data_IF_914039721386
#
_entry.id   IF_914039721386
#
_cell.length_a   1.000
_cell.length_b   1.000
_cell.length_c   1.000
_cell.angle_alpha   90.00
_cell.angle_beta   90.00
_cell.angle_gamma   90.00
#
_symmetry.space_group_name_H-M   'P 1'
#
loop_
_entity.id
_entity.type
_entity.pdbx_description
1 polymer ?
#
# COMPACT_ATOMS: atom_id res chain seq x y z
N UNK A 1 -52.93 -49.77 -2.95
CA UNK A 1 -53.76 -48.70 -2.46
C UNK A 1 -53.09 -47.89 -1.72
N UNK A 2 -51.86 -47.69 -1.92
CA UNK A 2 -51.59 -46.38 -1.87
C UNK A 2 -50.92 -45.66 -0.73
N UNK A 3 -49.67 -45.39 -0.36
CA UNK A 3 -48.85 -44.51 -1.57
C UNK A 3 -48.38 -43.28 -0.76
N UNK A 4 -47.36 -42.77 -0.49
CA UNK A 4 -46.64 -41.68 -0.80
C UNK A 4 -46.16 -41.22 0.66
N UNK A 5 -44.49 -41.67 1.05
CA UNK A 5 -43.34 -40.27 0.83
C UNK A 5 -43.47 -39.12 1.66
N UNK A 6 -42.14 -39.37 2.09
CA UNK A 6 -41.31 -37.79 2.36
C UNK A 6 -41.58 -37.69 4.07
N UNK A 7 -40.22 -37.27 4.51
CA UNK A 7 -40.21 -36.06 5.45
C UNK A 7 -38.74 -36.25 6.78
N UNK A 8 -37.71 -36.83 6.12
CA UNK A 8 -36.62 -37.07 6.90
C UNK A 8 -35.59 -35.71 7.40
N UNK A 9 -35.23 -35.82 8.33
CA UNK A 9 -34.87 -33.81 8.65
C UNK A 9 -33.23 -33.97 7.95
N UNK A 10 -32.77 -32.91 7.36
CA UNK A 10 -31.09 -32.65 6.52
C UNK A 10 -30.53 -32.30 7.80
N UNK A 11 -29.86 -33.17 8.50
CA UNK A 11 -28.36 -32.57 9.07
C UNK A 11 -27.41 -32.47 8.53
N UNK A 12 -27.51 -30.84 8.52
CA UNK A 12 -25.96 -30.43 7.84
C UNK A 12 -24.61 -30.70 8.68
N UNK A 13 -24.25 -31.62 8.64
CA UNK A 13 -22.69 -32.02 9.45
C UNK A 13 -21.73 -31.46 8.82
N UNK A 14 -21.28 -30.08 8.90
CA UNK A 14 -20.27 -29.76 8.69
C UNK A 14 -19.08 -30.60 8.63
N UNK A 15 -18.25 -31.42 7.63
CA UNK A 15 -17.69 -31.65 7.89
C UNK A 15 -16.30 -31.04 7.53
N UNK A 16 -15.40 -30.99 8.82
CA UNK A 16 -14.21 -29.94 8.60
C UNK A 16 -13.24 -31.06 7.68
N UNK A 17 -12.83 -31.33 6.73
CA UNK A 17 -12.15 -32.09 5.70
C UNK A 17 -10.44 -31.50 6.39
N UNK A 18 -9.26 -32.27 7.49
CA UNK A 18 -8.18 -31.85 7.35
C UNK A 18 -7.78 -31.76 6.38
N UNK A 19 -7.13 -30.68 5.59
CA UNK A 19 -6.08 -30.76 4.48
C UNK A 19 -4.86 -31.13 4.93
N UNK A 20 -4.58 -32.18 4.88
CA UNK A 20 -2.70 -32.73 5.18
C UNK A 20 -2.74 -32.89 3.41
N UNK A 21 -2.15 -31.89 2.25
CA UNK A 21 -0.91 -31.58 1.61
C UNK A 21 -0.56 -30.48 1.86
N UNK A 22 0.44 -30.55 2.75
CA UNK A 22 1.10 -29.40 2.57
C UNK A 22 2.70 -29.29 1.54
N UNK A 23 1.70 -28.69 0.25
CA UNK A 23 3.39 -28.65 -0.93
C UNK A 23 4.27 -27.33 -0.33
N UNK A 24 5.43 -27.69 -0.47
CA UNK A 24 6.33 -26.87 -0.12
C UNK A 24 6.26 -25.85 -0.27
N UNK A 25 6.47 -24.22 0.52
CA UNK A 25 6.27 -23.26 0.34
C UNK A 25 7.38 -23.01 -0.43
N UNK A 26 7.16 -22.05 -1.43
CA UNK A 26 8.34 -21.75 -2.14
C UNK A 26 9.26 -21.24 -1.64
N UNK A 27 10.12 -21.07 -1.81
CA UNK A 27 11.42 -19.71 -0.86
C UNK A 27 11.31 -18.27 -1.35
N UNK A 28 11.59 -17.36 0.01
CA UNK A 28 10.98 -16.15 0.06
C UNK A 28 11.60 -15.85 -1.77
N UNK A 29 12.75 -15.70 -1.99
CA UNK A 29 13.14 -15.33 -3.11
C UNK A 29 12.50 -15.72 -3.79
N UNK A 30 11.93 -16.74 -4.39
CA UNK A 30 10.64 -17.22 -5.32
C UNK A 30 9.25 -16.53 -5.40
N UNK A 31 9.01 -16.22 -4.66
CA UNK A 31 8.09 -15.20 -4.17
C UNK A 31 8.78 -13.55 -4.85
N UNK A 32 9.81 -13.28 -4.57
CA UNK A 32 10.25 -12.02 -5.00
C UNK A 32 10.53 -12.08 -6.55
N UNK A 33 10.79 -12.87 -6.97
CA UNK A 33 11.15 -12.95 -8.42
C UNK A 33 9.47 -13.15 -9.21
N UNK A 34 8.74 -13.87 -8.48
CA UNK A 34 7.37 -14.27 -9.04
C UNK A 34 6.59 -13.13 -9.36
N UNK A 35 6.66 -11.79 -8.30
CA UNK A 35 5.75 -11.26 -8.27
C UNK A 35 6.84 -9.32 -9.44
N UNK A 36 8.08 -9.46 -8.96
CA UNK A 36 8.38 -8.06 -9.04
C UNK A 36 8.46 -7.79 -10.77
N UNK A 37 8.64 -9.01 -11.61
CA UNK A 37 8.46 -8.96 -13.50
C UNK A 37 7.34 -8.37 -13.40
N UNK A 38 5.82 -8.51 -12.53
CA UNK A 38 4.77 -8.04 -12.85
C UNK A 38 4.25 -6.58 -12.57
N UNK A 39 5.08 -5.68 -11.34
CA UNK A 39 5.37 -4.83 -10.88
C UNK A 39 5.95 -4.13 -12.26
N UNK A 40 7.07 -4.68 -12.84
CA UNK A 40 7.25 -3.77 -14.23
C UNK A 40 6.68 -2.97 -15.05
N UNK A 41 5.58 -4.08 -15.11
CA UNK A 41 4.50 -3.91 -16.56
C UNK A 41 3.09 -2.78 -15.51
N UNK A 42 2.95 -2.59 -14.51
CA UNK A 42 2.30 -1.65 -14.34
C UNK A 42 2.14 -0.24 -14.99
N UNK A 43 1.60 -0.05 -16.16
CA UNK A 43 0.85 0.96 -16.77
C UNK A 43 0.00 1.38 -16.20
N UNK A 44 0.47 2.89 -15.45
CA UNK A 44 -0.63 3.31 -14.92
C UNK A 44 -1.24 4.37 -15.51
N UNK A 45 -2.46 3.80 -16.84
CA UNK A 45 -3.46 4.26 -17.55
C UNK A 45 -4.57 5.23 -16.35
N UNK A 46 -4.55 5.02 -15.10
CA UNK A 46 -5.47 5.65 -14.21
C UNK A 46 -5.73 7.30 -14.07
N UNK A 47 -4.76 7.56 -14.59
CA UNK A 47 -4.40 9.04 -14.63
C UNK A 47 -4.55 9.87 -16.30
N UNK A 48 -5.14 9.23 -17.22
CA UNK A 48 -5.74 9.54 -18.10
C UNK A 48 -4.36 9.99 -19.22
N UNK A 49 -4.56 9.82 -20.44
CA UNK A 49 -3.47 10.19 -21.42
C UNK A 49 -2.80 11.12 -21.63
N UNK A 50 -1.07 10.67 -21.38
CA UNK A 50 0.09 11.84 -21.19
C UNK A 50 -0.61 12.78 -21.73
N UNK A 51 -0.61 13.66 -20.96
CA UNK A 51 -1.03 15.40 -21.13
C UNK A 51 0.91 15.89 -20.28
N UNK A 52 1.14 17.04 -21.11
CA UNK A 52 2.16 17.82 -21.06
C UNK A 52 1.74 18.75 -19.94
N UNK A 53 1.39 18.11 -18.89
CA UNK A 53 1.46 19.44 -17.53
C UNK A 53 2.22 18.69 -16.80
N UNK A 54 3.39 20.69 -16.33
CA UNK A 54 4.41 20.46 -15.92
C UNK A 54 4.39 19.74 -14.40
N UNK A 55 5.70 19.05 -14.45
CA UNK A 55 6.33 18.25 -13.43
C UNK A 55 6.19 18.51 -11.68
N UNK A 56 6.09 20.05 -12.04
CA UNK A 56 5.40 20.63 -10.66
C UNK A 56 4.43 20.58 -10.42
N UNK A 57 3.08 20.39 -11.26
CA UNK A 57 1.68 20.78 -10.71
C UNK A 57 1.50 19.03 -9.89
N UNK A 58 2.08 18.24 -9.70
CA UNK A 58 2.11 16.91 -8.99
C UNK A 58 2.22 16.82 -7.46
N UNK A 59 3.15 17.97 -7.27
CA UNK A 59 4.30 18.29 -5.97
C UNK A 59 3.91 18.96 -5.19
N UNK A 60 3.86 19.00 -3.42
CA UNK A 60 3.32 19.95 -2.93
C UNK A 60 4.04 20.90 -3.17
N UNK A 61 3.35 22.06 -2.13
CA UNK A 61 3.46 23.43 -2.42
C UNK A 61 4.69 23.66 -1.36
N UNK A 62 5.16 22.85 -0.25
CA UNK A 62 6.15 23.00 0.67
C UNK A 62 6.37 21.81 1.29
N UNK A 63 7.38 21.27 1.40
CA UNK A 63 7.77 20.06 2.47
C UNK A 63 8.24 21.15 3.55
N UNK A 64 8.72 19.78 5.07
CA UNK A 64 9.29 20.44 6.03
C UNK A 64 10.11 19.39 6.49
N UNK A 65 11.49 19.74 7.17
CA UNK A 65 12.41 18.46 7.58
C UNK A 65 13.18 19.00 9.18
N UNK A 66 13.55 18.41 9.97
CA UNK A 66 14.58 18.70 10.89
C UNK A 66 16.02 18.36 10.48
N UNK A 67 16.69 19.83 10.06
CA UNK A 67 18.18 19.45 9.96
C UNK A 67 19.31 19.42 10.98
N UNK A 68 18.56 19.88 12.42
CA UNK A 68 18.90 19.47 13.73
C UNK A 68 18.54 19.32 15.04
N UNK A 69 18.08 18.69 15.74
CA UNK A 69 17.24 19.26 17.11
C UNK A 69 17.02 20.72 17.45
N UNK A 70 15.34 21.21 16.89
CA UNK A 70 14.83 22.37 16.89
C UNK A 70 15.47 23.13 16.11
N UNK A 71 16.17 22.90 14.70
CA UNK A 71 15.89 23.46 13.83
C UNK A 71 14.83 22.95 12.69
N UNK A 72 13.80 23.25 11.97
CA UNK A 72 12.68 23.18 11.36
C UNK A 72 13.16 24.16 9.99
N UNK A 73 13.66 22.87 8.87
CA UNK A 73 13.43 24.14 7.46
C UNK A 73 12.23 24.03 7.11
N UNK A 74 11.81 24.92 6.24
CA UNK A 74 10.74 24.86 4.71
C UNK A 74 11.08 24.88 3.20
N UNK A 75 10.97 24.17 2.94
CA UNK A 75 11.06 24.31 1.33
C UNK A 75 10.46 23.79 0.28
N UNK A 76 10.72 24.37 -0.62
CA UNK A 76 9.82 24.33 -2.26
C UNK A 76 10.35 22.91 -3.03
N UNK A 77 9.90 22.20 -3.13
CA UNK A 77 10.06 20.98 -3.10
C UNK A 77 10.43 21.44 -5.20
N UNK A 78 9.91 22.13 -5.87
CA UNK A 78 10.33 22.38 -7.26
C UNK A 78 11.71 22.96 -7.24
N UNK A 79 12.53 23.42 -6.11
CA UNK A 79 13.87 24.02 -6.20
C UNK A 79 14.79 22.40 -6.33
N UNK A 80 14.47 21.71 -5.41
CA UNK A 80 15.38 20.66 -5.53
C UNK A 80 14.59 19.10 -5.10
N UNK A 81 14.18 18.63 -6.67
CA UNK A 81 13.25 18.05 -6.64
C UNK A 81 13.61 16.25 -5.68
N UNK A 82 15.33 15.98 -6.19
CA UNK A 82 15.83 14.91 -5.55
C UNK A 82 16.05 15.00 -4.07
N UNK A 83 16.36 15.94 -3.51
CA UNK A 83 16.00 16.23 -1.74
C UNK A 83 14.93 15.77 -1.46
N UNK A 84 14.05 16.40 -2.11
CA UNK A 84 12.24 16.17 -1.41
C UNK A 84 12.31 14.59 -1.54
N UNK A 85 12.62 13.78 -2.75
CA UNK A 85 12.13 12.39 -2.83
C UNK A 85 12.89 12.02 -1.99
N UNK A 86 14.06 11.96 -1.67
CA UNK A 86 15.16 11.73 -0.76
C UNK A 86 14.51 11.68 0.74
N UNK A 87 13.81 12.12 1.28
CA UNK A 87 13.00 13.10 2.30
C UNK A 87 11.93 12.50 2.28
N UNK A 88 10.99 12.48 1.45
CA UNK A 88 9.87 12.03 1.33
C UNK A 88 9.46 10.56 1.27
N UNK A 89 10.51 10.08 0.52
CA UNK A 89 10.52 8.74 0.64
C UNK A 89 11.37 8.05 1.81
N UNK A 90 11.94 8.25 2.47
CA UNK A 90 13.06 8.25 3.68
C UNK A 90 12.41 7.20 4.75
N UNK A 91 13.15 5.91 4.95
CA UNK A 91 12.67 4.83 5.89
C UNK A 91 12.94 5.36 7.20
N UNK A 92 14.16 7.09 7.43
CA UNK A 92 14.70 7.24 8.63
C UNK A 92 15.49 6.75 9.52
N UNK A 93 14.49 6.27 10.88
CA UNK A 93 15.32 5.80 11.96
C UNK A 93 15.12 4.24 11.24
N UNK A 94 14.16 3.48 10.81
CA UNK A 94 13.26 2.12 10.49
C UNK A 94 14.29 1.69 9.59
N UNK A 95 15.40 2.30 8.76
CA UNK A 95 16.02 1.93 8.26
C UNK A 95 17.29 1.06 8.82
N UNK A 96 17.44 1.62 10.02
CA UNK A 96 18.48 1.28 10.95
C UNK A 96 18.32 -0.16 11.57
N UNK A 97 16.89 -0.03 11.86
CA UNK A 97 16.05 -1.41 12.50
C UNK A 97 16.14 -2.36 11.42
N UNK A 98 15.43 -1.98 10.26
CA UNK A 98 15.40 -3.37 9.17
C UNK A 98 16.02 -4.80 9.14
N UNK A 99 17.54 -4.41 9.47
CA UNK A 99 18.65 -5.62 9.79
C UNK A 99 18.40 -5.98 10.69
N UNK A 100 17.05 -5.84 11.83
CA UNK A 100 17.14 -6.81 13.00
C UNK A 100 15.51 -7.26 12.94
N UNK A 101 14.60 -6.65 12.10
CA UNK A 101 13.77 -6.86 12.16
C UNK A 101 13.10 -8.45 12.14
N UNK A 102 14.14 -9.00 11.28
CA UNK A 102 13.69 -10.85 11.17
C UNK A 102 14.13 -11.48 12.51
N UNK A 103 14.33 -10.92 13.39
CA UNK A 103 14.21 -11.33 14.65
C UNK A 103 12.83 -11.49 15.55
N UNK A 104 12.40 -10.17 14.66
CA UNK A 104 10.96 -9.61 15.07
C UNK A 104 9.52 -10.69 14.50
N UNK A 105 10.42 -11.59 13.68
CA UNK A 105 9.39 -12.11 12.87
C UNK A 105 9.47 -12.69 11.87
N UNK A 106 8.68 -13.25 10.87
CA UNK A 106 8.53 -13.65 9.64
C UNK A 106 8.49 -12.17 8.71
N UNK A 107 8.88 -12.01 7.90
CA UNK A 107 8.35 -10.88 7.02
C UNK A 107 6.60 -11.70 6.23
N UNK A 108 6.10 -10.90 6.62
CA UNK A 108 4.53 -12.01 5.62
C UNK A 108 3.89 -10.08 4.74
N UNK A 109 3.53 -10.47 4.05
CA UNK A 109 2.95 -9.47 2.86
C UNK A 109 2.21 -8.34 4.00
N UNK A 110 1.70 -7.50 3.48
CA UNK A 110 0.88 -6.53 4.33
C UNK A 110 -0.76 -6.90 4.09
N UNK A 111 -1.53 -7.30 5.21
CA UNK A 111 -2.67 -7.63 5.39
C UNK A 111 -3.44 -6.87 5.01
N UNK A 112 -5.03 -7.34 4.28
CA UNK A 112 -5.91 -6.54 3.47
C UNK A 112 -6.37 -5.37 4.25
N UNK A 113 -6.92 -4.53 3.64
CA UNK A 113 -7.32 -3.28 4.45
C UNK A 113 -8.88 -3.46 5.19
N UNK A 114 -9.89 -4.21 4.37
CA UNK A 114 -11.02 -5.18 5.42
C UNK A 114 -10.53 -5.83 6.40
N UNK A 115 -9.49 -6.69 6.38
CA UNK A 115 -8.96 -7.26 7.87
C UNK A 115 -8.61 -6.30 8.51
N UNK A 116 -7.88 -5.35 8.26
CA UNK A 116 -7.34 -4.09 9.30
C UNK A 116 -8.49 -3.53 9.88
N UNK A 117 -9.28 -3.54 9.25
CA UNK A 117 -11.09 -2.65 10.20
C UNK A 117 -11.82 -3.91 10.68
N UNK A 118 -11.80 -5.18 10.20
CA UNK A 118 -12.89 -5.90 10.81
C UNK A 118 -11.94 -6.81 12.49
N UNK A 119 -10.51 -6.29 12.28
CA UNK A 119 -9.90 -6.35 13.81
C UNK A 119 -9.92 -5.20 14.72
N UNK A 120 -10.94 -4.00 14.15
CA UNK A 120 -11.52 -2.56 15.11
C UNK A 120 -9.77 -2.17 15.04
N UNK A 121 -9.47 -2.26 13.68
CA UNK A 121 -8.09 -1.04 13.78
C UNK A 121 -8.43 0.31 13.06
N UNK A 122 -8.66 1.30 13.65
CA UNK A 122 -8.33 2.35 13.00
C UNK A 122 -6.94 3.08 11.88
N UNK A 123 -7.48 2.99 10.72
CA UNK A 123 -6.97 4.04 9.65
C UNK A 123 -6.39 5.19 9.60
N UNK A 124 -5.14 5.65 10.31
CA UNK A 124 -5.07 6.91 10.24
C UNK A 124 -3.49 7.51 9.34
N UNK A 125 -3.88 8.63 8.88
CA UNK A 125 -3.42 9.25 8.11
C UNK A 125 -1.93 9.73 8.27
N UNK A 126 -0.76 8.67 7.66
CA UNK A 126 0.52 9.40 8.43
C UNK A 126 1.60 9.74 6.90
N UNK A 127 1.96 11.51 7.64
CA UNK A 127 2.79 11.83 6.13
C UNK A 127 4.61 11.13 5.87
N UNK A 128 4.35 10.43 6.85
CA UNK A 128 6.32 10.03 7.04
C UNK A 128 6.35 8.21 6.38
N UNK A 129 7.29 8.36 5.96
CA UNK A 129 7.60 6.87 4.98
C UNK A 129 8.11 5.92 6.24
N UNK A 130 8.45 5.83 7.56
CA UNK A 130 8.65 5.19 8.49
C UNK A 130 7.79 4.81 9.79
N UNK A 131 6.51 5.44 9.32
CA UNK A 131 5.35 5.22 10.23
C UNK A 131 4.21 4.00 9.08
N UNK A 132 4.57 3.84 8.05
CA UNK A 132 3.97 3.11 6.42
C UNK A 132 3.60 1.74 7.54
N UNK A 133 2.31 1.31 7.77
CA UNK A 133 2.14 0.06 8.33
C UNK A 133 2.47 -0.28 9.74
N UNK A 134 3.01 1.12 10.62
CA UNK A 134 3.23 1.03 11.73
C UNK A 134 1.95 1.31 12.55
N UNK A 135 1.83 0.22 13.34
CA UNK A 135 0.38 -0.08 14.48
C UNK A 135 1.07 0.12 15.60
N UNK A 136 0.14 0.94 16.52
CA UNK A 136 0.14 1.60 17.94
C UNK A 136 -0.59 0.80 18.49
N UNK A 137 -0.38 0.43 19.86
CA UNK A 137 -1.13 -0.32 20.86
C UNK A 137 -2.85 0.68 21.01
N UNK A 138 -2.91 1.55 20.73
CA UNK A 138 -4.22 2.29 20.84
C UNK A 138 -5.02 1.48 19.62
N UNK A 139 -4.92 0.94 18.75
CA UNK A 139 -5.33 -0.05 17.79
C UNK A 139 -5.38 0.95 16.22
N UNK A 140 -4.53 1.89 16.43
CA UNK A 140 -3.89 3.00 15.44
C UNK A 140 -3.10 2.37 14.46
N UNK A 141 -3.56 2.16 12.83
CA UNK A 141 -2.68 1.81 11.74
C UNK A 141 -2.35 3.17 10.84
N UNK A 142 -1.21 3.23 10.89
CA UNK A 142 -1.14 4.23 10.39
C UNK A 142 -0.16 3.97 8.59
N UNK A 143 -1.28 4.61 7.78
CA UNK A 143 -0.86 4.19 6.44
C UNK A 143 -0.68 5.53 5.48
N UNK A 144 0.56 5.49 4.86
CA UNK A 144 1.00 7.25 4.43
C UNK A 144 0.43 7.19 2.95
N UNK A 145 -0.71 8.08 2.47
CA UNK A 145 -1.51 7.92 1.18
C UNK A 145 -0.85 8.24 0.16
N UNK A 146 -0.85 7.37 -0.88
CA UNK A 146 -0.03 7.00 -2.29
C UNK A 146 0.04 8.51 -2.48
N UNK A 147 1.74 9.01 -3.16
CA UNK A 147 1.41 10.17 -3.21
C UNK A 147 1.41 10.38 -5.02
N UNK A 148 0.70 11.58 -5.33
CA UNK A 148 0.41 11.95 -6.72
C UNK A 148 1.58 11.34 -7.70
N UNK A 149 2.47 12.38 -7.66
CA UNK A 149 3.78 11.84 -8.41
C UNK A 149 4.27 10.39 -8.47
N UNK A 150 3.92 9.73 -7.97
CA UNK A 150 3.72 8.07 -7.73
C UNK A 150 3.41 7.43 -8.78
N UNK A 151 2.24 7.85 -9.21
CA UNK A 151 1.49 7.49 -10.09
C UNK A 151 1.45 7.76 -11.52
N UNK A 152 2.25 8.96 -11.67
CA UNK A 152 2.34 9.84 -12.09
C UNK A 152 3.14 8.83 -13.63
N UNK A 153 3.13 8.52 -14.50
CA UNK A 153 3.95 7.94 -15.84
C UNK A 153 4.90 8.75 -16.59
N UNK A 154 4.69 10.34 -16.43
CA UNK A 154 5.67 10.98 -16.99
C UNK A 154 6.64 11.61 -15.97
N UNK A 155 6.54 11.10 -14.62
CA UNK A 155 7.76 11.35 -13.62
C UNK A 155 8.22 10.39 -13.26
N UNK A 156 9.33 10.44 -13.58
CA UNK A 156 10.82 9.51 -14.14
C UNK A 156 11.19 8.98 -12.28
N UNK A 157 10.52 8.77 -11.92
CA UNK A 157 11.02 7.93 -10.38
C UNK A 157 12.20 7.02 -10.54
N UNK A 158 12.34 6.47 -11.63
CA UNK A 158 13.69 5.54 -11.70
C UNK A 158 15.00 6.71 -11.39
N UNK A 159 15.26 7.44 -12.47
CA UNK A 159 15.64 8.26 -12.24
C UNK A 159 15.83 8.91 -10.73
N UNK A 160 15.15 9.78 -9.91
CA UNK A 160 15.35 9.98 -8.72
C UNK A 160 15.50 9.33 -7.61
N UNK A 161 14.91 8.34 -7.30
CA UNK A 161 14.54 7.90 -6.00
C UNK A 161 15.31 6.08 -6.59
N UNK A 162 15.49 5.54 -5.39
CA UNK A 162 16.24 4.19 -5.59
C UNK A 162 14.60 3.32 -5.78
N UNK A 163 14.67 3.17 -6.93
CA UNK A 163 13.71 1.93 -7.24
C UNK A 163 13.21 0.84 -6.05
N UNK A 164 13.95 0.54 -5.52
CA UNK A 164 13.82 -0.29 -4.22
C UNK A 164 12.82 -0.15 -3.23
N UNK A 165 12.84 1.36 -2.98
CA UNK A 165 11.98 1.69 -2.12
C UNK A 165 10.31 1.93 -2.31
N UNK A 166 10.63 2.64 -3.98
CA UNK A 166 9.21 3.27 -4.18
C UNK A 166 8.38 1.51 -4.55
N UNK A 167 9.36 0.53 -5.26
CA UNK A 167 8.33 -0.68 -5.43
C UNK A 167 8.14 -0.99 -4.04
N UNK A 168 8.67 -1.47 -3.20
CA UNK A 168 8.69 -1.85 -1.81
C UNK A 168 7.35 -1.18 -1.52
N UNK A 169 7.07 0.16 -1.71
CA UNK A 169 5.64 0.85 -0.76
C UNK A 169 4.43 0.95 -2.17
N UNK A 170 4.47 0.19 -3.00
CA UNK A 170 3.78 0.18 -4.23
C UNK A 170 3.21 -1.79 -4.16
N UNK A 171 4.11 -2.33 -3.55
CA UNK A 171 3.97 -3.45 -3.63
C UNK A 171 3.20 -3.73 -2.27
N UNK A 172 3.55 -2.69 -0.75
CA UNK A 172 2.17 -2.64 -0.06
C UNK A 172 0.98 -2.59 -0.11
N UNK A 173 0.90 -1.62 -1.15
CA UNK A 173 -0.72 -0.97 -1.39
C UNK A 173 -1.23 -1.90 -2.70
N UNK A 174 -0.44 -2.81 -3.01
CA UNK A 174 -0.98 -4.03 -4.03
C UNK A 174 -1.57 -4.97 -3.27
N UNK A 175 -0.96 -5.09 -2.14
CA UNK A 175 -1.11 -6.44 -0.69
C UNK A 175 -2.54 -5.69 -0.04
N UNK A 176 -2.66 -4.10 0.21
CA UNK A 176 -3.62 -3.63 0.86
C UNK A 176 -5.15 -3.42 0.02
N UNK A 177 -4.99 -3.25 -1.04
CA UNK A 177 -5.93 -3.20 -2.32
C UNK A 177 -5.88 -4.39 -3.01
N UNK A 178 -6.65 -5.36 -2.17
CA UNK A 178 -6.65 -6.41 -3.90
C UNK A 178 -8.20 -6.72 -3.80
N UNK A 179 -9.08 -6.05 -3.34
CA UNK A 179 -10.41 -6.47 -3.38
C UNK A 179 -11.11 -4.99 -3.63
N UNK A 180 -12.33 -5.07 -4.46
CA UNK A 180 -13.00 -4.15 -4.57
C UNK A 180 -13.52 -3.18 -3.37
N UNK A 181 -13.40 -3.71 -2.29
CA UNK A 181 -14.27 -3.80 -0.46
C UNK A 181 -12.74 -2.82 -0.10
N UNK A 182 -11.63 -3.18 -0.71
CA UNK A 182 -10.42 -2.78 0.05
C UNK A 182 -10.01 -1.25 -0.64
N UNK A 183 -10.54 -1.28 -1.81
CA UNK A 183 -10.84 -0.25 -2.66
C UNK A 183 -11.15 0.81 -2.18
N UNK A 184 -12.51 0.61 -1.93
CA UNK A 184 -13.50 1.61 -1.36
C UNK A 184 -12.69 1.95 0.15
N UNK A 185 -12.67 1.63 1.39
CA UNK A 185 -11.81 1.75 2.28
C UNK A 185 -10.98 2.32 2.16
N UNK A 186 -10.08 2.36 1.22
CA UNK A 186 -8.80 3.22 0.63
C UNK A 186 -9.54 4.32 0.11
N UNK A 187 -10.79 4.85 -0.77
CA UNK A 187 -11.09 6.08 -1.06
C UNK A 187 -11.59 6.78 -0.21
N UNK A 188 -12.49 5.89 0.72
CA UNK A 188 -12.99 6.60 2.23
C UNK A 188 -12.01 7.12 3.07
N UNK A 189 -11.00 6.73 3.33
CA UNK A 189 -9.80 6.89 4.32
C UNK A 189 -9.02 8.01 3.31
N UNK A 190 -9.34 8.19 2.22
CA UNK A 190 -8.28 9.25 1.28
C UNK A 190 -6.55 8.61 1.31
N UNK A 191 -7.01 7.43 1.08
CA UNK A 191 -5.12 6.87 0.90
C UNK A 191 -4.62 6.86 -0.60
N UNK A 192 -5.93 6.50 -1.55
CA UNK A 192 -5.97 7.14 -3.18
C UNK A 192 -5.51 8.16 -3.22
N UNK A 193 -4.87 8.87 -4.09
CA UNK A 193 -5.80 9.94 -4.63
C UNK A 193 -6.75 10.16 -5.56
N UNK A 194 -7.31 11.46 -5.29
CA UNK A 194 -8.22 12.15 -5.92
C UNK A 194 -7.98 12.86 -7.31
N UNK A 195 -9.40 12.88 -8.39
CA UNK A 195 -9.34 13.91 -9.98
C UNK A 195 -9.31 15.15 -8.93
N UNK A 196 -8.72 16.32 -10.29
CA UNK A 196 -9.05 17.76 -9.59
C UNK A 196 -10.31 18.15 -9.26
N UNK A 197 -11.51 17.15 -9.94
CA UNK A 197 -12.55 17.56 -9.20
C UNK A 197 -13.49 17.00 -7.75
N UNK A 198 -11.92 16.69 -7.03
CA UNK A 198 -12.27 15.95 -5.72
C UNK A 198 -13.23 14.90 -5.99
N UNK A 199 -13.23 14.08 -7.22
CA UNK A 199 -14.03 12.92 -7.18
C UNK A 199 -13.08 11.70 -6.92
N UNK A 200 -13.24 10.45 -6.05
CA UNK A 200 -12.80 9.37 -6.24
C UNK A 200 -12.24 8.93 -7.76
N UNK A 201 -10.98 7.97 -7.32
CA UNK A 201 -11.04 7.02 -8.54
C UNK A 201 -12.01 6.06 -8.47
N UNK A 202 -12.22 5.46 -9.45
CA UNK A 202 -13.11 4.33 -10.01
C UNK A 202 -12.17 2.79 -9.85
N UNK A 203 -12.80 2.00 -9.46
CA UNK A 203 -12.26 0.57 -9.97
C UNK A 203 -12.15 0.15 -11.00
N UNK A 204 -13.02 -0.04 -12.20
CA UNK A 204 -12.90 0.12 -13.53
C UNK A 204 -12.33 0.69 -14.77
N UNK A 205 -12.06 1.82 -14.20
CA UNK A 205 -11.05 3.11 -14.75
C UNK A 205 -9.95 2.51 -15.81
#
# INVERSE_FOLDING_TARGET
MDGNDIGAPLETTVRVERARDVQPRPRIEQIFCAVMPCLARLETNVFGKRQEKSVTDGLPATYRYYEAPRKRVVCNPADDIPAFLRRELSLGGLAHMLKHLWFAGAELPATLLQVHVAMGRDITIADQMDLHLLWANNGRLFVKPVPRFLLDPAFDTCRLIPRRVTLGFLYTYACLISSESDFHIANEKRLLPRKEDDTPIKWAD
#
